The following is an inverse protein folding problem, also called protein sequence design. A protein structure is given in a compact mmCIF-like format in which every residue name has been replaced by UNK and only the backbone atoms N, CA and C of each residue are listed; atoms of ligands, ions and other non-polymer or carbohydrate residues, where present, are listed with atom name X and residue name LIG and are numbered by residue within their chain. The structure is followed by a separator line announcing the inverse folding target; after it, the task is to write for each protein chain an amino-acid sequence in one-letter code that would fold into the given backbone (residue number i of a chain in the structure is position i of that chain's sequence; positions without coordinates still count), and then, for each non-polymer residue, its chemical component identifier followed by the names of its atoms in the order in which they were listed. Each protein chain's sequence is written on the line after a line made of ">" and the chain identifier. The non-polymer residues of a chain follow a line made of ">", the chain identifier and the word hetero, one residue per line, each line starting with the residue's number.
data_IF_335061978849
#
_entry.id   IF_335061978849
#
_cell.length_a   1.000
_cell.length_b   1.000
_cell.length_c   1.000
_cell.angle_alpha   90.00
_cell.angle_beta   90.00
_cell.angle_gamma   90.00
#
_symmetry.space_group_name_H-M   'P 1'
#
loop_
_entity.id
_entity.type
_entity.pdbx_description
1 polymer ?
#
# COMPACT_ATOMS: atom_id res chain seq x y z
N UNK A 1 -35.89 -61.30 -11.70
CA UNK A 1 -34.61 -61.53 -11.63
C UNK A 1 -33.31 -60.61 -10.89
N UNK A 2 -33.23 -60.21 -9.78
CA UNK A 2 -32.41 -60.07 -9.20
C UNK A 2 -31.21 -61.19 -8.99
N UNK A 3 -29.67 -60.19 -9.91
CA UNK A 3 -28.55 -60.79 -9.35
C UNK A 3 -28.36 -60.53 -8.48
N UNK A 4 -28.53 -60.67 -7.21
CA UNK A 4 -27.35 -60.43 -5.94
C UNK A 4 -26.07 -61.18 -5.83
N UNK A 5 -24.94 -60.15 -6.62
CA UNK A 5 -23.60 -60.09 -6.64
C UNK A 5 -23.20 -60.83 -4.91
N UNK A 6 -22.66 -61.80 -5.19
CA UNK A 6 -22.35 -62.13 -3.94
C UNK A 6 -20.68 -62.96 -3.98
N UNK A 7 -20.17 -61.34 -3.27
CA UNK A 7 -19.07 -60.92 -3.57
C UNK A 7 -18.77 -61.60 -1.74
N UNK A 8 -16.98 -61.72 -1.73
CA UNK A 8 -16.60 -62.45 -0.42
C UNK A 8 -16.87 -61.42 0.16
N UNK A 9 -16.14 -61.64 2.02
CA UNK A 9 -15.76 -60.71 2.67
C UNK A 9 -14.44 -59.35 2.36
N UNK A 10 -13.82 -60.12 1.90
CA UNK A 10 -12.31 -59.97 1.07
C UNK A 10 -12.59 -59.52 0.25
N UNK A 11 -13.42 -59.52 -0.89
CA UNK A 11 -13.78 -58.87 -1.95
C UNK A 11 -14.51 -57.02 -1.55
N UNK A 12 -15.13 -57.18 -0.28
CA UNK A 12 -15.88 -55.62 -0.09
C UNK A 12 -15.36 -54.91 0.41
N UNK A 13 -14.42 -56.05 1.43
CA UNK A 13 -12.95 -54.84 2.12
C UNK A 13 -12.24 -54.57 0.83
N UNK A 14 -11.79 -55.42 -0.09
CA UNK A 14 -11.19 -54.84 -1.24
C UNK A 14 -11.54 -53.37 -1.65
N UNK A 15 -12.48 -53.55 -2.10
CA UNK A 15 -13.98 -52.84 -2.73
C UNK A 15 -13.46 -51.29 -1.92
N UNK A 16 -13.62 -51.27 -0.58
CA UNK A 16 -13.76 -50.27 0.48
C UNK A 16 -12.58 -49.74 0.33
N UNK A 17 -11.62 -50.00 0.53
CA UNK A 17 -9.77 -49.49 0.81
C UNK A 17 -10.29 -49.03 -0.85
N UNK A 18 -10.26 -49.18 -1.98
CA UNK A 18 -10.14 -48.58 -3.44
C UNK A 18 -10.77 -47.51 -3.34
N UNK A 19 -11.85 -47.80 -2.94
CA UNK A 19 -12.95 -46.03 -2.64
C UNK A 19 -12.16 -45.53 -1.51
N UNK A 20 -12.03 -45.25 -0.80
CA UNK A 20 -11.06 -44.72 0.41
C UNK A 20 -10.14 -44.04 -0.08
N UNK A 21 -9.37 -44.93 -1.05
CA UNK A 21 -7.53 -44.42 -1.44
C UNK A 21 -8.30 -43.26 -2.59
N UNK A 22 -9.52 -43.92 -3.66
CA UNK A 22 -9.86 -42.90 -4.59
C UNK A 22 -10.53 -41.27 -3.93
N UNK A 23 -10.74 -41.49 -3.13
CA UNK A 23 -11.59 -40.17 -2.32
C UNK A 23 -10.25 -39.56 -2.00
N UNK A 24 -9.15 -40.14 -1.29
CA UNK A 24 -8.04 -39.56 -0.92
C UNK A 24 -7.94 -39.20 -2.02
N UNK A 25 -6.89 -39.59 -2.76
CA UNK A 25 -6.62 -38.61 -4.12
C UNK A 25 -7.39 -37.57 -4.93
N UNK A 26 -8.99 -37.42 -4.43
CA UNK A 26 -9.54 -36.96 -4.92
C UNK A 26 -9.25 -35.13 -4.02
N UNK A 27 -9.86 -35.74 -3.04
CA UNK A 27 -9.57 -34.39 -2.01
C UNK A 27 -7.90 -33.94 -1.89
N UNK A 28 -7.02 -34.68 -2.31
CA UNK A 28 -5.71 -33.73 -2.26
C UNK A 28 -5.53 -33.30 -3.58
N UNK A 29 -6.32 -33.60 -5.03
CA UNK A 29 -6.19 -32.35 -5.90
C UNK A 29 -6.91 -31.41 -5.79
N UNK A 30 -7.92 -31.57 -4.97
CA UNK A 30 -8.79 -30.62 -4.54
C UNK A 30 -7.91 -29.46 -3.95
N UNK A 31 -6.87 -29.93 -3.12
CA UNK A 31 -6.17 -28.95 -2.28
C UNK A 31 -5.35 -28.15 -3.06
N UNK A 32 -4.40 -28.75 -4.11
CA UNK A 32 -3.32 -28.51 -4.52
C UNK A 32 -4.14 -27.99 -5.93
N UNK A 33 -5.48 -27.59 -6.03
CA UNK A 33 -5.90 -26.49 -7.21
C UNK A 33 -6.41 -25.09 -6.44
N UNK A 34 -6.67 -25.90 -4.99
CA UNK A 34 -6.99 -24.81 -3.81
C UNK A 34 -5.37 -23.78 -4.01
N UNK A 35 -4.32 -24.24 -3.69
CA UNK A 35 -3.32 -23.96 -3.20
C UNK A 35 -2.83 -23.35 -4.29
N UNK A 36 -2.87 -23.90 -5.80
CA UNK A 36 -2.61 -23.06 -7.08
C UNK A 36 -3.89 -21.76 -6.79
N UNK A 37 -4.78 -21.78 -6.95
CA UNK A 37 -5.50 -20.46 -6.70
C UNK A 37 -5.24 -19.64 -5.77
N UNK A 38 -4.97 -19.51 -4.96
CA UNK A 38 -4.12 -19.12 -3.84
C UNK A 38 -3.02 -18.41 -4.32
N UNK A 39 -2.21 -19.13 -4.87
CA UNK A 39 -0.87 -18.13 -6.13
C UNK A 39 -0.92 -17.42 -6.31
N UNK A 40 -2.01 -17.88 -7.69
CA UNK A 40 -2.22 -16.92 -8.29
C UNK A 40 -2.76 -15.28 -8.11
N UNK A 41 -3.95 -16.01 -7.08
CA UNK A 41 -4.87 -14.72 -6.38
C UNK A 41 -3.44 -13.75 -5.48
N UNK A 42 -2.92 -14.42 -5.04
CA UNK A 42 -1.88 -13.27 -4.34
C UNK A 42 -0.97 -12.72 -5.29
N UNK A 43 -0.65 -13.21 -6.24
CA UNK A 43 0.17 -12.64 -7.45
C UNK A 43 -0.43 -11.68 -7.72
N UNK A 44 -1.60 -12.07 -8.19
CA UNK A 44 -2.39 -10.97 -9.22
C UNK A 44 -2.81 -9.06 -7.81
N UNK A 45 -3.28 -9.83 -6.59
CA UNK A 45 -3.13 -8.98 -5.58
C UNK A 45 -2.09 -7.88 -5.70
N UNK A 46 -0.90 -8.77 -5.31
CA UNK A 46 0.84 -7.99 -5.50
C UNK A 46 0.71 -6.63 -6.93
N UNK A 47 0.43 -7.37 -7.99
CA UNK A 47 0.74 -6.69 -9.55
C UNK A 47 -0.60 -5.76 -9.45
N UNK A 48 -1.25 -6.05 -8.71
CA UNK A 48 -2.56 -4.96 -9.16
C UNK A 48 -2.22 -3.74 -8.00
N UNK A 49 -2.05 -4.33 -6.80
CA UNK A 49 -1.44 -2.67 -5.80
C UNK A 49 -0.28 -2.09 -6.24
N UNK A 50 0.72 -3.01 -6.80
CA UNK A 50 2.21 -2.21 -7.46
C UNK A 50 1.87 -1.16 -8.53
N UNK A 51 0.70 -1.62 -9.37
CA UNK A 51 0.09 -0.62 -10.50
C UNK A 51 -0.29 0.52 -9.73
N UNK A 52 -1.22 0.34 -8.85
CA UNK A 52 -1.89 1.38 -7.83
C UNK A 52 -1.06 2.60 -7.20
N UNK A 53 0.10 1.71 -6.88
CA UNK A 53 1.19 2.84 -6.30
C UNK A 53 2.01 3.24 -7.30
N UNK A 54 2.15 2.38 -8.32
CA UNK A 54 2.77 3.59 -9.91
C UNK A 54 1.70 4.39 -10.53
N UNK A 55 0.59 4.18 -10.41
CA UNK A 55 -0.10 5.42 -10.96
C UNK A 55 -0.39 6.26 -10.08
N UNK A 56 -0.62 5.87 -8.67
CA UNK A 56 -0.63 7.08 -7.67
C UNK A 56 0.82 8.09 -7.91
N UNK A 57 1.85 7.36 -7.77
CA UNK A 57 3.03 8.27 -7.50
C UNK A 57 3.09 9.10 -8.99
N UNK A 58 2.99 9.15 -10.18
CA UNK A 58 2.75 9.67 -11.39
C UNK A 58 1.43 10.37 -11.28
N UNK A 59 0.35 10.49 -11.42
CA UNK A 59 -0.39 11.23 -10.36
C UNK A 59 0.00 12.22 -9.88
N UNK A 60 0.52 12.51 -8.83
CA UNK A 60 1.12 12.67 -7.72
C UNK A 60 2.58 13.68 -8.15
N UNK A 61 3.19 13.22 -8.89
CA UNK A 61 4.15 14.32 -9.52
C UNK A 61 3.59 14.47 -10.80
N UNK A 62 2.90 14.36 -11.73
CA UNK A 62 1.83 15.16 -12.23
C UNK A 62 1.29 16.52 -11.65
N UNK A 63 0.50 16.37 -10.90
CA UNK A 63 0.05 17.09 -9.87
C UNK A 63 1.21 18.78 -9.84
N UNK A 64 2.05 17.72 -8.70
CA UNK A 64 3.52 18.38 -8.50
C UNK A 64 4.14 19.48 -9.33
N UNK A 65 3.95 19.01 -10.18
CA UNK A 65 4.41 19.78 -11.74
C UNK A 65 3.70 20.87 -12.36
N UNK A 66 2.61 20.59 -12.65
CA UNK A 66 1.30 21.80 -12.30
C UNK A 66 1.38 22.90 -11.58
N UNK A 67 2.09 22.49 -10.65
CA UNK A 67 2.20 23.95 -9.42
C UNK A 67 2.96 25.12 -10.07
N UNK A 68 2.77 26.14 -9.73
CA UNK A 68 3.02 27.16 -10.12
C UNK A 68 4.44 27.38 -9.39
N UNK A 69 4.47 26.61 -8.12
CA UNK A 69 6.04 26.83 -6.99
C UNK A 69 6.65 25.89 -7.45
N UNK A 70 8.25 25.98 -7.21
CA UNK A 70 8.70 24.86 -6.99
C UNK A 70 9.78 24.91 -5.45
N UNK A 71 9.08 24.14 -4.52
CA UNK A 71 9.70 24.41 -3.23
C UNK A 71 11.14 24.42 -3.35
N UNK A 72 12.08 23.23 -4.13
CA UNK A 72 13.43 23.96 -4.21
C UNK A 72 13.79 25.44 -4.54
N UNK A 73 13.18 26.35 -4.63
CA UNK A 73 13.53 27.87 -4.95
C UNK A 73 13.13 28.94 -4.11
N UNK A 74 12.60 28.14 -3.11
CA UNK A 74 11.96 29.22 -1.67
C UNK A 74 12.78 28.45 -0.98
N UNK A 75 12.99 29.94 0.08
CA UNK A 75 13.64 30.15 0.90
C UNK A 75 13.06 29.23 2.09
N UNK A 76 13.28 28.65 3.10
CA UNK A 76 12.61 27.88 4.38
C UNK A 76 11.81 29.11 5.10
N UNK A 77 12.69 30.08 5.14
CA UNK A 77 12.56 31.51 6.38
C UNK A 77 11.16 32.39 5.22
N UNK A 78 11.37 32.19 4.23
CA UNK A 78 10.43 32.70 3.43
C UNK A 78 8.84 32.42 3.47
N UNK A 79 8.87 30.80 3.55
CA UNK A 79 7.79 29.94 3.85
C UNK A 79 6.90 30.35 4.98
N UNK A 80 7.86 31.29 6.58
CA UNK A 80 6.96 31.78 7.34
C UNK A 80 6.64 33.31 6.87
N UNK A 81 6.78 33.92 5.79
CA UNK A 81 6.26 35.08 5.17
C UNK A 81 5.75 34.81 4.12
N UNK A 82 5.15 33.33 3.48
CA UNK A 82 4.65 33.20 2.35
C UNK A 82 3.58 34.71 2.13
N UNK A 83 3.63 34.71 0.81
CA UNK A 83 2.66 35.93 0.21
C UNK A 83 1.16 34.64 0.20
N UNK A 84 0.31 35.44 0.63
CA UNK A 84 -1.21 34.86 0.18
C UNK A 84 -1.65 34.05 -1.15
N UNK A 85 -0.82 34.32 -2.21
CA UNK A 85 -0.16 33.52 -3.15
C UNK A 85 0.15 32.73 -3.43
N UNK A 86 1.16 32.18 -3.26
CA UNK A 86 1.73 30.72 -2.90
C UNK A 86 1.61 29.84 -1.84
N UNK A 87 0.61 30.40 -0.65
CA UNK A 87 0.46 29.73 0.14
C UNK A 87 -0.72 28.24 -0.08
N UNK A 88 -1.33 28.51 -1.13
CA UNK A 88 -2.13 27.27 -1.58
C UNK A 88 -0.92 26.22 -1.80
N UNK A 89 -0.24 26.22 -2.85
CA UNK A 89 0.31 25.64 -3.97
C UNK A 89 1.13 24.95 -2.51
N UNK A 90 1.68 26.00 -1.18
CA UNK A 90 2.02 25.04 -0.55
C UNK A 90 1.16 24.28 0.72
N UNK A 91 0.38 24.68 0.49
CA UNK A 91 -0.98 23.91 1.20
C UNK A 91 -1.53 22.57 0.62
N UNK A 92 -1.18 22.85 -0.74
CA UNK A 92 -1.38 21.49 -1.76
C UNK A 92 -0.20 20.43 -1.13
N UNK A 93 0.93 20.87 -1.50
CA UNK A 93 2.01 19.60 -1.23
C UNK A 93 2.00 19.23 0.29
N UNK A 94 1.62 19.97 1.36
CA UNK A 94 1.62 19.17 2.39
C UNK A 94 0.13 18.18 2.73
N UNK A 95 -0.69 18.70 2.23
CA UNK A 95 -2.06 17.91 1.81
C UNK A 95 -2.00 16.72 0.93
N UNK A 96 -1.07 16.69 0.10
CA UNK A 96 -0.87 15.85 -0.55
C UNK A 96 0.27 14.19 0.27
N UNK A 97 0.71 14.99 0.82
CA UNK A 97 2.33 13.94 1.59
C UNK A 97 1.42 13.51 2.90
N UNK A 98 0.35 14.37 3.44
CA UNK A 98 -0.27 13.82 4.37
C UNK A 98 -1.02 12.39 4.22
N UNK A 99 -1.59 12.76 3.02
CA UNK A 99 -2.74 11.88 2.56
C UNK A 99 -1.82 10.66 2.05
N UNK A 100 -0.95 10.66 1.37
CA UNK A 100 0.16 9.49 1.09
C UNK A 100 0.34 8.83 2.18
N UNK A 101 0.81 9.60 3.71
CA UNK A 101 1.14 8.87 4.62
C UNK A 101 -0.22 7.91 5.48
N UNK A 102 -1.25 8.64 4.94
CA UNK A 102 -2.49 8.01 5.50
C UNK A 102 -3.08 6.46 4.56
N UNK A 103 -2.74 6.98 3.17
CA UNK A 103 -3.02 5.70 2.39
C UNK A 103 -1.90 4.81 2.22
N UNK A 104 -0.79 4.73 2.51
CA UNK A 104 0.72 4.34 3.06
C UNK A 104 -0.03 3.69 4.44
N UNK A 105 -0.42 4.11 5.38
CA UNK A 105 -0.65 3.92 6.74
C UNK A 105 -2.11 2.34 6.87
N UNK A 106 -3.05 2.73 5.46
CA UNK A 106 -4.43 1.92 5.64
C UNK A 106 -3.52 0.59 4.47
N UNK A 107 -2.30 0.90 4.28
CA UNK A 107 -2.12 -0.34 2.85
C UNK A 107 -2.73 -0.62 1.76
N UNK A 108 -3.06 1.10 1.16
CA UNK A 108 -3.52 0.75 0.10
C UNK A 108 -2.46 1.03 -1.12
N UNK A 109 -1.37 1.59 -0.27
CA UNK A 109 -0.34 1.79 -1.13
C UNK A 109 0.72 0.65 -0.95
N UNK A 110 1.92 -0.13 -1.57
CA UNK A 110 2.85 -0.42 -1.02
C UNK A 110 4.10 0.99 -0.57
N UNK A 111 4.61 0.62 0.19
CA UNK A 111 5.11 1.31 0.85
C UNK A 111 7.01 1.35 0.78
N UNK A 112 7.08 0.03 0.21
CA UNK A 112 8.65 -0.14 -0.22
C UNK A 112 8.90 0.71 -1.81
N UNK A 113 7.83 0.50 -2.46
CA UNK A 113 7.64 0.96 -3.68
C UNK A 113 7.58 2.34 -3.88
N UNK A 114 6.56 2.88 -2.97
CA UNK A 114 6.51 4.52 -2.97
C UNK A 114 7.70 5.34 -2.13
N UNK A 115 8.62 4.72 -1.31
CA UNK A 115 9.78 4.90 -0.73
C UNK A 115 10.93 5.15 -1.78
N UNK A 116 11.07 4.16 -2.71
CA UNK A 116 11.75 3.75 -3.73
C UNK A 116 11.67 5.01 -4.76
N UNK A 117 10.23 5.54 -5.34
CA UNK A 117 10.00 6.10 -5.77
C UNK A 117 10.00 7.67 -5.10
N UNK A 118 9.46 8.11 -4.21
CA UNK A 118 9.30 9.10 -3.61
C UNK A 118 9.83 9.43 -2.61
N UNK A 119 11.14 8.70 -2.16
CA UNK A 119 11.33 9.02 -0.78
C UNK A 119 12.43 10.29 -0.30
N UNK A 120 13.03 10.84 -1.38
CA UNK A 120 13.73 11.68 -1.61
C UNK A 120 12.86 13.12 -1.40
N UNK A 121 12.25 13.02 -2.28
CA UNK A 121 10.89 13.95 -2.29
C UNK A 121 10.05 14.08 -0.77
N UNK A 122 9.61 13.44 -0.23
CA UNK A 122 8.91 13.31 1.09
C UNK A 122 9.59 13.39 2.10
N UNK A 123 11.13 13.28 2.74
CA UNK A 123 12.10 13.46 3.10
C UNK A 123 12.40 15.02 3.00
N UNK A 124 12.68 15.88 1.84
CA UNK A 124 12.93 16.78 1.13
C UNK A 124 11.70 17.67 1.56
N UNK A 125 10.51 17.59 1.22
CA UNK A 125 9.52 18.56 1.49
C UNK A 125 9.43 18.79 2.94
N UNK A 126 9.46 17.28 4.07
CA UNK A 126 9.55 17.54 5.35
C UNK A 126 10.33 19.06 5.78
N UNK A 127 11.46 18.67 5.44
CA UNK A 127 12.77 19.47 5.52
C UNK A 127 12.40 20.84 5.24
N UNK A 128 11.82 21.21 4.63
CA UNK A 128 12.08 22.23 3.74
C UNK A 128 10.71 22.89 4.55
N UNK A 129 9.77 22.43 4.86
CA UNK A 129 8.45 22.84 5.10
C UNK A 129 8.01 23.02 6.72
N UNK A 130 8.90 21.92 7.54
CA UNK A 130 8.86 21.57 9.22
C UNK A 130 8.44 23.24 9.86
N UNK A 131 9.09 23.88 9.44
CA UNK A 131 9.02 25.48 10.51
C UNK A 131 7.43 26.03 9.90
N UNK A 132 7.32 25.91 8.95
CA UNK A 132 5.76 26.21 9.08
C UNK A 132 4.60 25.51 9.09
N UNK A 133 4.82 24.12 9.19
CA UNK A 133 4.01 23.10 9.78
C UNK A 133 3.75 23.47 11.45
N UNK A 134 5.36 23.75 11.69
CA UNK A 134 5.23 24.10 13.60
C UNK A 134 4.53 25.30 13.70
N UNK A 135 4.48 26.34 13.01
CA UNK A 135 3.82 27.38 13.18
C UNK A 135 2.99 27.49 12.61
N UNK A 136 2.35 26.75 11.89
CA UNK A 136 0.49 26.51 11.90
C UNK A 136 0.14 25.93 13.06
N UNK A 137 0.73 24.79 13.56
CA UNK A 137 -0.13 24.17 14.46
C UNK A 137 0.26 24.99 15.81
N UNK A 138 1.12 26.34 15.96
CA UNK A 138 0.91 27.07 17.34
C UNK A 138 -0.11 28.07 16.82
N UNK A 139 -0.51 28.65 15.75
CA UNK A 139 -1.23 29.43 15.60
C UNK A 139 -2.30 29.16 15.20
N UNK A 140 -2.68 27.76 14.86
CA UNK A 140 -4.28 27.06 14.54
C UNK A 140 -4.59 26.57 15.63
N UNK A 141 -4.02 26.21 16.74
CA UNK A 141 -4.22 25.45 18.02
C UNK A 141 -4.21 24.41 17.95
N UNK A 142 -4.14 23.60 16.82
CA UNK A 142 -4.11 21.90 16.30
C UNK A 142 -2.52 21.64 16.40
N UNK A 143 -2.28 20.81 16.95
CA UNK A 143 -1.04 19.93 17.23
C UNK A 143 -0.54 18.88 16.18
N UNK A 144 -2.24 18.43 15.99
CA UNK A 144 -2.02 17.11 14.82
C UNK A 144 -1.59 17.67 13.62
N UNK A 145 -1.93 19.04 13.19
CA UNK A 145 -1.81 19.44 11.52
C UNK A 145 -0.53 18.87 11.07
N UNK A 146 -0.62 17.94 9.81
CA UNK A 146 0.32 16.92 9.16
C UNK A 146 1.03 16.29 10.25
N UNK A 147 0.52 15.50 11.11
CA UNK A 147 0.91 14.78 11.94
C UNK A 147 1.23 13.08 11.03
N UNK A 148 0.45 12.90 10.54
CA UNK A 148 0.96 11.68 9.32
C UNK A 148 1.84 11.58 8.44
N UNK A 149 1.86 12.92 7.93
CA UNK A 149 3.21 12.88 7.54
C UNK A 149 4.61 13.34 8.16
N UNK A 150 4.46 13.73 9.55
CA UNK A 150 5.72 13.97 9.97
C UNK A 150 6.03 11.86 10.48
N UNK A 151 5.41 11.23 10.91
CA UNK A 151 5.40 10.05 11.11
C UNK A 151 5.90 9.31 9.99
N UNK A 152 5.51 9.53 8.81
CA UNK A 152 6.23 9.14 7.40
C UNK A 152 7.71 9.43 7.40
N UNK A 153 8.21 11.00 7.30
CA UNK A 153 9.12 11.41 7.98
C UNK A 153 10.17 11.01 8.37
N UNK A 154 9.81 10.39 10.04
CA UNK A 154 10.15 9.78 10.81
C UNK A 154 10.70 8.83 10.12
N UNK A 155 9.70 7.74 9.94
CA UNK A 155 10.10 6.33 9.65
C UNK A 155 10.89 6.19 8.30
N UNK A 156 10.79 6.77 7.82
CA UNK A 156 11.74 6.67 6.40
C UNK A 156 13.00 7.49 6.57
N UNK A 157 13.19 8.38 7.32
CA UNK A 157 14.71 8.82 7.61
C UNK A 157 15.63 8.02 8.51
N UNK A 158 14.80 7.08 9.46
CA UNK A 158 15.48 6.37 10.59
C UNK A 158 15.98 5.03 9.81
N UNK A 159 15.26 4.79 8.23
CA UNK A 159 15.39 3.22 7.51
C UNK A 159 15.61 3.42 6.18
N UNK A 160 17.11 3.79 6.06
CA UNK A 160 18.13 3.97 5.03
C UNK A 160 18.01 2.82 4.43
#
# INVERSE_FOLDING_TARGET
>A
MEYVLNLSDREFDMLRLVFQFASAVLVFIGLLIAAWNLAIASKRFKKDKTKESSDYARELRSEFRSLQINLRDIDPKELLHIDNEKLPDVMFYLNSYERLAIDLKNGYLIEDYMRASMGFSVIYTWKKTEHLIYELRSKGGNARYFEHFEKLYQRWETQP
#
